data_IF_788418195446
#
_entry.id   IF_788418195446
#
_cell.length_a   1.000
_cell.length_b   1.000
_cell.length_c   1.000
_cell.angle_alpha   90.00
_cell.angle_beta   90.00
_cell.angle_gamma   90.00
#
_symmetry.space_group_name_H-M   'P 1'
#
loop_
_entity.id
_entity.type
_entity.pdbx_description
1 polymer ?
#
# COMPACT_ATOMS: atom_id res chain seq x y z
N UNK A 1 16.08 -11.80 9.00
CA UNK A 1 15.24 -12.47 7.75
C UNK A 1 14.02 -13.02 8.48
N UNK A 2 12.52 -12.47 8.37
CA UNK A 2 11.12 -13.06 8.27
C UNK A 2 11.02 -13.96 7.78
N UNK A 3 10.45 -15.43 8.28
CA UNK A 3 9.60 -15.95 7.40
C UNK A 3 8.11 -15.89 8.19
N UNK A 4 7.08 -15.67 7.08
CA UNK A 4 5.73 -15.54 7.67
C UNK A 4 5.57 -16.91 8.79
N UNK A 5 5.20 -16.34 9.61
CA UNK A 5 5.31 -18.04 10.62
C UNK A 5 3.60 -17.46 11.71
N UNK A 6 2.96 -18.43 12.30
CA UNK A 6 2.04 -18.45 13.34
C UNK A 6 1.91 -17.00 14.02
N UNK A 7 3.35 -16.30 14.19
CA UNK A 7 3.29 -14.82 15.32
C UNK A 7 3.47 -13.96 14.52
N UNK A 8 3.21 -14.14 13.00
CA UNK A 8 4.02 -12.88 11.93
C UNK A 8 2.92 -12.03 12.34
N UNK A 9 2.80 -10.81 12.52
CA UNK A 9 1.69 -9.56 12.73
C UNK A 9 2.31 -9.20 11.08
N UNK A 10 3.35 -8.52 11.60
CA UNK A 10 3.87 -7.57 9.84
C UNK A 10 5.46 -7.10 9.94
N UNK A 11 5.77 -6.82 9.09
CA UNK A 11 7.30 -6.31 9.02
C UNK A 11 7.11 -5.17 8.09
N UNK A 12 8.10 -4.58 8.38
CA UNK A 12 8.85 -2.95 8.19
C UNK A 12 9.34 -3.36 7.04
N UNK A 13 9.79 -2.76 6.06
CA UNK A 13 10.75 -2.97 4.93
C UNK A 13 11.38 -1.48 4.84
N UNK A 14 12.50 -1.09 4.98
CA UNK A 14 12.96 0.23 4.60
C UNK A 14 13.41 0.15 3.35
N UNK A 15 13.30 1.77 2.52
CA UNK A 15 13.88 1.38 1.23
C UNK A 15 13.00 0.47 -0.11
N UNK A 16 11.96 -0.08 0.75
CA UNK A 16 11.52 -1.05 -0.57
C UNK A 16 11.36 -0.23 -2.02
N UNK A 17 11.21 1.18 -2.06
CA UNK A 17 11.13 1.59 -3.36
C UNK A 17 12.33 2.43 -3.02
N UNK A 18 13.05 2.75 -4.48
CA UNK A 18 14.30 3.63 -4.54
C UNK A 18 14.22 5.13 -4.74
N UNK A 19 14.96 6.25 -3.96
CA UNK A 19 14.42 7.49 -4.54
C UNK A 19 14.04 7.73 -6.05
N UNK A 20 14.58 7.32 -6.88
CA UNK A 20 14.13 7.58 -8.06
C UNK A 20 12.91 6.97 -8.57
N UNK A 21 12.20 5.81 -7.76
CA UNK A 21 11.20 5.33 -8.25
C UNK A 21 9.83 5.96 -7.13
N UNK A 22 10.38 6.79 -6.11
CA UNK A 22 9.65 7.72 -5.23
C UNK A 22 9.21 8.66 -6.15
N UNK A 23 10.34 9.47 -6.59
CA UNK A 23 9.98 11.21 -7.08
C UNK A 23 9.19 10.49 -8.70
N UNK A 24 9.29 9.53 -9.30
CA UNK A 24 8.14 8.79 -10.60
C UNK A 24 7.60 8.75 -10.31
N UNK A 25 6.94 8.30 -8.47
CA UNK A 25 5.34 7.82 -8.90
C UNK A 25 4.76 8.76 -8.38
N UNK A 26 5.73 10.33 -7.15
CA UNK A 26 5.03 10.74 -6.71
C UNK A 26 4.25 11.89 -8.07
N UNK A 27 5.17 12.19 -8.99
CA UNK A 27 4.89 12.84 -10.52
C UNK A 27 3.63 12.17 -10.84
N UNK A 28 3.81 10.71 -10.78
CA UNK A 28 2.28 10.43 -11.32
C UNK A 28 1.23 10.14 -11.13
N UNK A 29 1.59 10.10 -9.85
CA UNK A 29 0.25 10.11 -8.95
C UNK A 29 -0.58 11.63 -8.90
N UNK A 30 0.31 12.86 -8.60
CA UNK A 30 -0.35 13.76 -8.77
C UNK A 30 -0.99 14.18 -10.47
N UNK A 31 -0.35 13.88 -11.57
CA UNK A 31 -0.34 14.27 -12.34
C UNK A 31 -2.04 13.34 -13.13
N UNK A 32 -2.00 11.67 -12.27
CA UNK A 32 -3.23 11.54 -12.41
C UNK A 32 -4.47 12.10 -11.78
N UNK A 33 -4.49 12.78 -10.55
CA UNK A 33 -5.50 13.33 -9.75
C UNK A 33 -5.54 14.30 -9.95
N UNK A 34 -4.89 15.43 -10.98
CA UNK A 34 -5.06 16.68 -11.67
C UNK A 34 -6.35 16.02 -12.58
N UNK A 35 -5.80 14.83 -14.06
CA UNK A 35 -6.10 14.80 -14.96
C UNK A 35 -7.31 13.80 -14.95
N UNK A 36 -7.93 12.89 -13.97
CA UNK A 36 -8.69 11.87 -13.86
C UNK A 36 -9.13 11.94 -12.35
N UNK A 37 -10.25 13.16 -11.91
CA UNK A 37 -10.89 12.89 -10.44
C UNK A 37 -11.89 11.73 -10.10
N UNK A 38 -12.10 11.22 -11.17
CA UNK A 38 -13.44 10.33 -11.58
C UNK A 38 -13.29 9.14 -10.22
N UNK A 39 -12.37 9.02 -9.53
CA UNK A 39 -12.28 7.87 -8.65
C UNK A 39 -13.03 7.85 -7.78
N UNK A 40 -13.58 6.67 -6.61
CA UNK A 40 -14.68 6.65 -5.67
C UNK A 40 -13.43 5.37 -4.98
N UNK A 41 -13.78 5.34 -4.23
CA UNK A 41 -13.03 4.19 -2.86
C UNK A 41 -14.16 3.04 -2.56
N UNK A 42 -15.08 2.82 -3.51
CA UNK A 42 -16.11 1.88 -2.90
C UNK A 42 -16.65 1.65 -1.52
N UNK A 43 -16.95 2.76 -1.32
CA UNK A 43 -17.68 2.81 0.15
C UNK A 43 -16.63 2.61 1.07
N UNK A 44 -15.47 2.36 1.12
CA UNK A 44 -14.26 2.42 2.54
C UNK A 44 -14.12 4.26 3.26
N UNK A 45 -14.40 4.87 2.32
CA UNK A 45 -14.40 6.18 3.17
C UNK A 45 -15.57 7.05 2.81
N UNK A 46 -16.05 7.62 4.07
CA UNK A 46 -17.05 8.64 3.38
C UNK A 46 -17.43 10.00 2.72
N UNK A 47 -15.54 10.16 2.14
CA UNK A 47 -14.95 11.25 1.22
C UNK A 47 -14.61 10.50 -0.08
N UNK A 48 -15.02 10.58 -1.28
CA UNK A 48 -14.76 10.80 -2.59
C UNK A 48 -12.88 10.92 -2.43
N UNK A 49 -11.97 10.44 -2.73
CA UNK A 49 -11.00 10.63 -2.86
C UNK A 49 -10.32 10.04 -3.95
N UNK A 50 -9.23 10.26 -3.99
CA UNK A 50 -8.05 9.68 -5.76
C UNK A 50 -8.41 8.11 -5.73
N UNK A 51 -8.62 7.53 -6.33
CA UNK A 51 -7.78 5.96 -6.00
C UNK A 51 -7.88 5.27 -7.35
N UNK A 52 -7.07 4.22 -7.76
CA UNK A 52 -7.07 3.32 -8.82
C UNK A 52 -6.92 1.88 -8.45
N UNK A 53 -8.21 1.16 -8.91
CA UNK A 53 -7.72 -0.08 -8.99
C UNK A 53 -6.80 -0.52 -10.22
N UNK A 54 -6.30 -1.46 -9.90
CA UNK A 54 -5.29 -2.24 -11.44
C UNK A 54 -4.89 -1.02 -12.22
N UNK A 55 -4.04 -0.28 -11.83
CA UNK A 55 -3.28 1.14 -12.04
C UNK A 55 -2.20 0.41 -13.19
N UNK A 56 -1.76 0.10 -15.01
CA UNK A 56 -0.87 -0.31 -14.95
C UNK A 56 0.78 -0.16 -14.43
N UNK A 57 0.91 1.37 -14.41
CA UNK A 57 2.05 1.44 -13.73
C UNK A 57 2.23 0.75 -12.24
N UNK A 58 0.95 1.10 -11.40
CA UNK A 58 1.01 0.02 -10.19
C UNK A 58 1.22 -1.24 -10.07
N UNK A 59 0.59 -1.84 -10.80
CA UNK A 59 0.58 -3.48 -11.51
C UNK A 59 1.75 -3.97 -11.77
N UNK A 60 2.72 -3.27 -12.64
CA UNK A 60 4.29 -3.01 -13.64
C UNK A 60 4.72 -2.79 -11.68
N UNK A 61 4.77 -2.26 -10.98
CA UNK A 61 5.50 -1.51 -9.46
C UNK A 61 5.38 -3.17 -8.83
N UNK A 62 4.41 -3.76 -9.00
CA UNK A 62 4.62 -5.01 -8.15
C UNK A 62 4.68 -6.30 -8.69
N UNK A 63 4.18 -6.53 -9.89
CA UNK A 63 5.26 -7.90 -10.71
C UNK A 63 6.60 -7.30 -10.47
N UNK A 64 7.41 -5.92 -10.27
CA UNK A 64 8.81 -5.72 -10.49
C UNK A 64 9.24 -6.31 -8.96
N UNK A 65 8.58 -6.09 -7.93
CA UNK A 65 8.96 -6.26 -6.68
C UNK A 65 8.28 -7.48 -5.86
N UNK A 66 8.04 -8.49 -6.80
CA UNK A 66 7.51 -9.72 -6.59
C UNK A 66 8.97 -10.64 -5.98
N UNK A 67 10.17 -10.68 -6.45
CA UNK A 67 11.40 -11.40 -6.03
C UNK A 67 11.49 -10.50 -4.28
N UNK A 68 11.71 -9.85 -3.71
CA UNK A 68 11.71 -9.08 -2.77
C UNK A 68 10.36 -9.42 -2.00
N UNK A 69 9.67 -9.27 -2.57
CA UNK A 69 8.29 -9.95 -1.43
C UNK A 69 8.55 -11.32 -1.40
N UNK A 70 8.87 -12.17 -2.07
CA UNK A 70 9.22 -13.32 -1.69
C UNK A 70 10.22 -14.01 -0.69
N UNK A 71 11.10 -13.22 -0.92
CA UNK A 71 12.66 -13.15 -0.57
C UNK A 71 12.43 -12.63 1.33
N UNK A 72 11.34 -11.80 1.42
CA UNK A 72 11.13 -11.06 2.72
C UNK A 72 9.89 -11.74 3.35
N UNK A 73 9.12 -12.52 2.50
CA UNK A 73 7.87 -13.35 3.71
C UNK A 73 8.80 -14.97 3.47
N UNK A 74 9.55 -15.52 2.72
CA UNK A 74 10.33 -17.10 2.20
C UNK A 74 8.89 -17.87 1.91
N UNK A 75 7.95 -16.78 0.85
CA UNK A 75 7.59 -17.74 0.53
C UNK A 75 7.14 -17.66 -1.10
N UNK A 76 6.90 -18.70 -2.00
CA UNK A 76 6.91 -18.33 -3.60
C UNK A 76 4.92 -17.63 -3.72
N UNK A 77 4.82 -16.44 -4.13
CA UNK A 77 3.83 -15.55 -3.85
C UNK A 77 3.32 -15.84 -5.51
N UNK A 78 1.81 -15.31 -5.65
CA UNK A 78 1.10 -14.93 -7.14
C UNK A 78 0.89 -13.94 -6.72
N UNK A 79 1.00 -12.37 -7.18
CA UNK A 79 0.85 -11.63 -7.87
C UNK A 79 -0.92 -11.59 -8.04
N UNK A 80 -1.34 -10.09 -7.44
CA UNK A 80 -3.20 -10.49 -7.93
C UNK A 80 -3.59 -8.69 -8.24
N UNK A 81 -3.35 -7.97 -7.62
CA UNK A 81 -3.14 -7.00 -7.86
C UNK A 81 -3.02 -5.69 -7.08
N UNK A 82 -2.40 -4.57 -7.73
CA UNK A 82 -2.12 -3.28 -7.17
C UNK A 82 -2.91 -2.25 -7.11
N UNK A 83 -3.47 -1.45 -5.95
CA UNK A 83 -4.56 -0.39 -5.37
C UNK A 83 -3.40 0.67 -5.00
N UNK A 84 -4.14 2.23 -5.12
CA UNK A 84 -3.63 3.20 -4.91
C UNK A 84 -4.17 4.28 -4.25
N UNK A 85 -3.95 5.20 -3.38
CA UNK A 85 -4.97 5.89 -3.09
C UNK A 85 -4.48 7.73 -2.70
N UNK A 86 -4.82 8.45 -2.94
CA UNK A 86 -4.64 9.24 -2.30
C UNK A 86 -5.69 10.05 -1.28
N UNK A 87 -4.94 10.05 0.07
CA UNK A 87 -6.15 10.55 1.19
C UNK A 87 -5.74 12.08 1.03
N UNK A 88 -6.87 12.74 1.75
CA UNK A 88 -7.16 14.01 1.27
C UNK A 88 -7.49 14.78 2.89
N UNK A 89 -7.77 15.73 3.27
CA UNK A 89 -8.48 16.17 4.68
C UNK A 89 -9.34 15.31 5.32
N UNK A 90 -10.21 14.84 4.51
CA UNK A 90 -11.36 14.47 4.98
C UNK A 90 -11.47 12.71 4.83
N UNK A 91 -10.27 12.42 4.50
CA UNK A 91 -10.20 10.50 4.13
C UNK A 91 -10.37 10.08 5.33
N UNK A 92 -11.15 8.46 5.30
CA UNK A 92 -11.51 8.01 6.89
C UNK A 92 -11.40 7.05 6.31
N UNK A 93 -10.40 6.12 6.65
CA UNK A 93 -10.25 4.39 5.86
C UNK A 93 -10.67 3.49 7.45
N UNK A 94 -12.07 3.13 7.25
CA UNK A 94 -12.01 2.39 8.10
C UNK A 94 -11.50 0.88 8.63
N UNK A 95 -12.20 0.25 9.69
CA UNK A 95 -11.11 -0.80 10.36
C UNK A 95 -11.73 -1.86 8.96
N UNK A 96 -11.02 -2.66 8.79
CA UNK A 96 -11.57 -3.86 7.94
C UNK A 96 -10.60 -4.77 7.92
N UNK A 97 -11.01 -5.97 7.48
CA UNK A 97 -9.92 -6.83 7.05
C UNK A 97 -9.64 -6.63 4.91
N UNK A 98 -8.46 -7.36 4.50
CA UNK A 98 -8.38 -6.83 3.10
C UNK A 98 -9.51 -8.71 2.39
N UNK A 99 -9.54 -8.96 1.46
CA UNK A 99 -9.66 -9.97 0.61
C UNK A 99 -8.95 -10.99 1.03
N UNK A 100 -9.60 -11.77 0.09
CA UNK A 100 -8.40 -13.64 0.37
C UNK A 100 -7.65 -13.53 -0.65
N UNK A 101 -7.92 -12.49 -1.63
CA UNK A 101 -6.45 -11.98 -3.14
C UNK A 101 -5.78 -11.31 -2.39
N UNK A 102 -6.15 -11.00 -1.25
CA UNK A 102 -5.14 -10.08 -0.73
C UNK A 102 -4.22 -11.17 0.77
N UNK A 103 -4.26 -12.32 0.83
CA UNK A 103 -3.57 -13.16 1.94
C UNK A 103 -2.33 -12.31 2.52
N UNK A 104 -1.60 -11.91 1.69
CA UNK A 104 -0.17 -11.00 1.88
C UNK A 104 -0.07 -9.86 0.93
N UNK A 105 -0.11 -8.67 2.28
CA UNK A 105 -0.42 -7.19 1.57
C UNK A 105 1.17 -6.63 1.60
N UNK A 106 1.40 -5.72 1.02
CA UNK A 106 2.21 -4.88 1.19
C UNK A 106 1.64 -3.33 0.64
N UNK A 107 1.52 -2.47 1.92
CA UNK A 107 1.56 -1.23 1.81
C UNK A 107 2.69 -0.22 1.50
N UNK A 108 2.52 0.69 0.64
CA UNK A 108 3.96 1.25 0.45
C UNK A 108 3.68 2.84 0.65
N UNK A 109 4.19 3.74 1.27
CA UNK A 109 4.16 5.33 1.03
C UNK A 109 4.98 5.62 0.16
N UNK A 110 4.29 5.96 -0.77
CA UNK A 110 4.92 6.69 -2.07
C UNK A 110 5.18 8.40 -1.52
N UNK A 111 4.38 9.26 -1.27
CA UNK A 111 4.72 10.48 -0.76
C UNK A 111 3.80 11.43 0.35
N UNK A 112 4.05 12.35 0.81
CA UNK A 112 3.29 13.56 1.75
C UNK A 112 3.13 14.79 1.29
N UNK A 113 2.37 15.33 2.13
CA UNK A 113 2.87 16.85 2.13
C UNK A 113 3.56 17.27 3.77
N UNK A 114 4.10 16.14 4.05
CA UNK A 114 4.26 16.57 5.68
C UNK A 114 3.54 15.62 7.10
N UNK A 115 2.54 15.84 6.61
CA UNK A 115 1.08 15.48 7.36
C UNK A 115 1.21 14.13 7.91
N UNK A 116 1.35 13.68 8.71
CA UNK A 116 1.47 12.51 9.66
C UNK A 116 0.41 11.57 9.36
N UNK A 117 0.30 10.77 8.48
CA UNK A 117 -1.11 9.81 8.26
C UNK A 117 -0.19 8.20 8.97
N UNK A 118 -0.65 7.56 9.89
CA UNK A 118 0.05 6.58 10.11
C UNK A 118 -1.64 5.82 9.41
N UNK A 119 -1.00 4.69 9.65
CA UNK A 119 -1.65 3.14 9.15
C UNK A 119 -1.88 2.21 10.27
N UNK A 120 -2.73 1.75 10.66
CA UNK A 120 -3.35 1.22 11.86
C UNK A 120 -3.37 -0.25 11.57
N UNK A 121 -3.00 -1.27 12.38
CA UNK A 121 -2.79 -2.72 11.89
C UNK A 121 -3.40 -3.38 13.37
N UNK A 122 -4.20 -3.97 13.86
CA UNK A 122 -4.85 -4.19 15.26
C UNK A 122 -4.19 -3.01 16.43
N UNK A 123 -5.15 -2.12 15.37
CA UNK A 123 -5.19 -1.24 16.64
C UNK A 123 -3.84 -0.03 16.97
N UNK A 124 -2.59 -1.28 16.12
CA UNK A 124 -1.18 -0.45 16.85
C UNK A 124 -1.28 0.86 15.54
N UNK A 125 -0.60 2.16 15.64
CA UNK A 125 -0.15 3.03 14.96
C UNK A 125 1.00 2.77 14.44
N UNK A 126 1.59 2.84 12.88
CA UNK A 126 2.69 2.53 12.60
C UNK A 126 3.19 3.96 10.98
N UNK A 127 3.95 4.61 11.29
CA UNK A 127 4.50 5.59 10.40
C UNK A 127 4.85 5.21 9.50
N UNK A 128 5.14 5.70 8.28
CA UNK A 128 5.74 5.15 7.24
C UNK A 128 6.21 6.07 5.87
N UNK A 129 7.69 6.70 6.39
CA UNK A 129 8.01 7.45 5.64
C UNK A 129 8.06 7.09 4.15
N UNK A 130 8.61 7.87 3.40
CA UNK A 130 8.51 7.66 1.22
C UNK A 130 9.03 6.89 1.44
N UNK A 131 8.74 5.72 0.67
CA UNK A 131 9.58 4.99 -0.15
C UNK A 131 9.64 3.64 0.47
N UNK A 132 9.45 3.38 2.69
CA UNK A 132 9.05 1.92 2.87
C UNK A 132 8.05 1.84 2.74
N UNK A 133 7.91 0.64 3.34
CA UNK A 133 6.78 -0.35 3.50
C UNK A 133 6.57 -1.18 4.80
N UNK A 134 5.22 -1.58 4.81
CA UNK A 134 4.96 -2.65 5.63
C UNK A 134 3.98 -4.01 4.90
N UNK A 135 4.47 -5.31 5.48
CA UNK A 135 3.76 -5.81 4.60
C UNK A 135 3.23 -6.82 5.57
N UNK A 136 2.03 -7.26 5.63
CA UNK A 136 1.27 -7.97 6.46
C UNK A 136 0.25 -9.01 5.83
N UNK A 137 -0.83 -9.83 6.82
CA UNK A 137 -1.76 -10.42 5.98
C UNK A 137 -3.14 -9.81 6.43
N UNK A 138 -3.51 -9.57 5.07
CA UNK A 138 -4.47 -8.57 4.90
C UNK A 138 -5.74 -9.19 5.19
N UNK A 139 -5.96 -10.45 5.07
CA UNK A 139 -7.28 -10.72 5.18
C UNK A 139 -7.63 -11.73 6.78
N UNK A 140 -6.34 -11.25 7.49
CA UNK A 140 -5.99 -11.67 9.34
C UNK A 140 -5.87 -10.38 9.94
N UNK A 141 -5.63 -9.55 9.43
CA UNK A 141 -5.29 -8.54 10.58
C UNK A 141 -6.27 -7.25 9.87
N UNK A 142 -6.39 -6.61 10.93
CA UNK A 142 -7.12 -5.25 10.96
C UNK A 142 -6.92 -4.03 10.94
#
# INVERSE_FOLDING_TARGET
MGVIGKDFKYKLINNFLSKDEVDLLNEYTDMKHVTNLSSFDAGQSPVMDTCFYGDPLMDSLMLSKKKIMEKETGKKLLPTYAFWRMYTKYTDLKKHTDRPSCEISVTVNIGSDGTSWPIYIEGEAITLKPGNAIIYLGCELE
#
